data_IF_105968365358
#
_entry.id   IF_105968365358
#
_cell.length_a   1.000
_cell.length_b   1.000
_cell.length_c   1.000
_cell.angle_alpha   90.00
_cell.angle_beta   90.00
_cell.angle_gamma   90.00
#
_symmetry.space_group_name_H-M   'P 1'
#
loop_
_entity.id
_entity.type
_entity.pdbx_description
1 polymer ?
#
# COMPACT_ATOMS: atom_id res chain seq x y z
N UNK A 1 -28.91 25.47 3.68
CA UNK A 1 -27.72 24.39 2.69
C UNK A 1 -28.67 23.64 2.17
N UNK A 2 -28.20 23.38 1.08
CA UNK A 2 -28.81 22.56 0.02
C UNK A 2 -27.95 21.11 0.35
N UNK A 3 -28.63 19.86 0.54
CA UNK A 3 -28.10 18.81 0.94
C UNK A 3 -28.16 17.72 -0.87
N UNK A 4 -27.69 16.95 -1.35
CA UNK A 4 -27.46 16.12 -2.68
C UNK A 4 -26.93 15.03 -1.99
N UNK A 5 -28.38 14.12 -2.70
CA UNK A 5 -28.06 12.51 -2.47
C UNK A 5 -26.81 12.47 -3.63
N UNK A 6 -25.53 11.35 -3.03
CA UNK A 6 -24.39 11.55 -3.25
C UNK A 6 -24.80 9.81 -3.85
N UNK A 7 -24.50 9.06 -5.30
CA UNK A 7 -24.57 7.81 -5.28
C UNK A 7 -22.83 6.73 -4.39
N UNK A 8 -23.40 6.07 -3.76
CA UNK A 8 -22.56 5.58 -2.88
C UNK A 8 -20.99 4.62 -3.63
N UNK A 9 -21.36 4.61 -5.10
CA UNK A 9 -19.73 4.13 -6.09
C UNK A 9 -19.16 5.06 -6.29
N UNK A 10 -19.28 6.66 -6.07
CA UNK A 10 -18.20 7.67 -6.03
C UNK A 10 -17.88 7.66 -4.62
N UNK A 11 -18.35 7.26 -3.61
CA UNK A 11 -18.07 7.55 -2.06
C UNK A 11 -16.06 7.72 -1.91
N UNK A 12 -15.49 6.81 -2.87
CA UNK A 12 -14.27 6.81 -2.66
C UNK A 12 -13.67 8.32 -2.80
N UNK A 13 -14.05 8.65 -4.10
CA UNK A 13 -13.85 10.01 -4.66
C UNK A 13 -14.21 11.25 -3.67
N UNK A 14 -14.92 11.20 -2.83
CA UNK A 14 -15.24 11.89 -1.64
C UNK A 14 -13.92 11.90 -0.38
N UNK A 15 -13.39 10.77 0.15
CA UNK A 15 -12.24 10.79 0.19
C UNK A 15 -10.70 11.16 -0.65
N UNK A 16 -10.66 11.97 -1.16
CA UNK A 16 -9.64 12.24 -1.91
C UNK A 16 -9.41 13.70 -1.68
N UNK A 17 -8.12 14.43 -1.48
CA UNK A 17 -6.62 13.11 -1.79
C UNK A 17 -6.57 12.58 -0.62
N UNK A 18 -5.84 11.19 -1.03
CA UNK A 18 -5.46 10.32 0.01
C UNK A 18 -3.50 10.37 -0.06
N UNK A 19 -3.14 9.66 1.04
CA UNK A 19 -1.54 10.14 1.00
C UNK A 19 -1.24 8.50 0.40
N UNK A 20 -0.65 7.79 -0.71
CA UNK A 20 -0.61 6.59 -0.52
C UNK A 20 0.71 6.11 0.22
N UNK A 21 0.87 4.91 0.65
CA UNK A 21 2.21 4.73 1.30
C UNK A 21 2.22 3.08 0.82
N UNK A 22 3.88 2.68 0.34
CA UNK A 22 4.10 1.64 0.11
C UNK A 22 4.11 0.60 1.02
N UNK A 23 3.24 -0.77 1.14
CA UNK A 23 3.05 -1.45 2.09
C UNK A 23 4.23 -2.79 1.28
N UNK A 24 5.06 -3.48 2.05
CA UNK A 24 6.12 -4.25 2.07
C UNK A 24 5.68 -5.30 2.80
N UNK A 25 6.00 -6.64 2.03
CA UNK A 25 6.46 -8.30 2.86
C UNK A 25 6.89 -8.99 2.60
N UNK A 26 7.84 -9.82 3.44
CA UNK A 26 9.22 -11.06 2.35
C UNK A 26 8.72 -12.43 3.36
N UNK A 27 8.44 -13.27 2.50
CA UNK A 27 8.06 -14.69 3.13
C UNK A 27 8.94 -15.69 2.16
N UNK A 28 10.00 -16.46 2.53
CA UNK A 28 10.30 -17.20 1.71
C UNK A 28 11.84 -16.85 0.76
N UNK A 29 12.01 -16.17 1.05
CA UNK A 29 12.81 -14.91 -0.20
C UNK A 29 12.50 -14.46 -1.35
N UNK A 30 11.00 -14.34 -0.77
CA UNK A 30 9.96 -13.18 -1.85
C UNK A 30 9.47 -12.17 -1.03
N UNK A 31 10.19 -11.10 -1.62
CA UNK A 31 9.56 -9.53 -1.34
C UNK A 31 9.04 -9.17 -1.93
N UNK A 32 8.20 -8.45 -2.02
CA UNK A 32 6.62 -7.64 -2.48
C UNK A 32 6.55 -6.64 -1.62
N UNK A 33 5.47 -5.65 -2.72
CA UNK A 33 4.64 -4.65 -2.24
C UNK A 33 3.88 -3.95 -2.70
N UNK A 34 3.13 -2.90 -2.17
CA UNK A 34 2.50 -2.67 -3.18
C UNK A 34 1.48 -0.87 -2.79
N UNK A 35 1.52 -0.26 -3.63
CA UNK A 35 0.31 1.07 -3.22
C UNK A 35 -0.77 0.85 -2.61
N UNK A 36 -0.75 1.29 -1.41
CA UNK A 36 -2.08 1.72 0.01
C UNK A 36 -2.29 2.53 -0.33
N UNK A 37 -3.60 3.25 -0.25
CA UNK A 37 -4.00 4.90 -0.09
C UNK A 37 -4.57 4.40 1.56
N UNK A 38 -5.50 3.55 1.04
CA UNK A 38 -6.35 3.24 2.75
C UNK A 38 -5.50 2.53 3.61
N UNK A 39 -4.77 3.71 4.48
CA UNK A 39 -4.42 3.20 6.01
C UNK A 39 -4.71 4.40 7.08
N UNK A 40 -4.69 4.03 8.35
CA UNK A 40 -5.15 4.81 9.02
C UNK A 40 -4.33 4.17 10.25
N UNK A 41 -4.24 5.69 11.64
CA UNK A 41 -4.13 5.33 12.68
C UNK A 41 -4.78 4.89 13.74
N UNK A 42 -4.97 3.64 13.88
CA UNK A 42 -6.03 2.57 14.96
C UNK A 42 -5.79 2.95 16.21
N UNK A 43 -4.87 3.40 16.87
CA UNK A 43 -4.46 3.95 18.45
C UNK A 43 -3.20 4.34 18.44
N UNK A 44 -3.44 5.38 19.28
CA UNK A 44 -2.12 6.42 19.84
C UNK A 44 -1.27 5.47 21.07
N UNK A 45 -2.01 4.74 21.83
CA UNK A 45 -1.08 4.02 22.91
C UNK A 45 -1.74 2.81 23.43
N UNK A 46 -1.57 1.65 23.04
CA UNK A 46 0.15 1.26 22.02
C UNK A 46 -0.08 1.74 20.86
N UNK A 47 0.94 1.86 19.93
CA UNK A 47 0.78 2.80 18.49
C UNK A 47 0.28 1.48 17.53
N UNK A 48 -0.59 1.51 17.02
CA UNK A 48 -1.28 0.96 15.78
C UNK A 48 -1.67 1.34 14.41
N UNK A 49 -1.36 0.60 13.45
CA UNK A 49 -1.74 1.42 12.12
C UNK A 49 -2.48 0.26 11.58
N UNK A 50 -3.72 0.27 11.03
CA UNK A 50 -4.25 0.02 10.15
C UNK A 50 -4.27 0.00 8.69
N UNK A 51 -4.18 -0.92 7.69
CA UNK A 51 -4.29 -1.25 6.08
C UNK A 51 -5.41 -1.96 5.58
N UNK A 52 -6.03 -1.27 4.64
CA UNK A 52 -7.13 -2.72 4.01
C UNK A 52 -6.37 -2.51 2.55
N UNK A 53 -5.72 -4.37 2.64
CA UNK A 53 -5.32 -4.73 1.55
C UNK A 53 -6.65 -5.86 1.02
N UNK A 54 -7.08 -5.96 -0.19
CA UNK A 54 -7.23 -6.72 -1.16
C UNK A 54 -7.20 -8.48 -1.20
N UNK A 55 -7.41 -9.32 -1.27
CA UNK A 55 -7.00 -10.71 -0.10
C UNK A 55 -6.27 -11.29 -1.87
N UNK A 56 -6.82 -10.58 -3.10
CA UNK A 56 -6.19 -11.04 -4.78
C UNK A 56 -4.74 -10.15 -4.58
N UNK A 57 -4.54 -9.71 -3.97
CA UNK A 57 -2.91 -8.80 -4.09
C UNK A 57 -2.14 -9.77 -3.58
N UNK A 58 -0.72 -9.66 -4.14
CA UNK A 58 0.18 -10.33 -3.66
C UNK A 58 0.72 -10.26 -2.29
N UNK A 59 1.14 -8.63 -2.32
CA UNK A 59 1.40 -8.40 -0.65
C UNK A 59 0.47 -8.76 0.24
N UNK A 60 -0.69 -9.12 0.18
CA UNK A 60 -1.59 -9.84 1.14
C UNK A 60 -0.91 -11.27 1.53
N UNK A 61 -0.95 -12.08 0.45
CA UNK A 61 -0.17 -13.53 0.51
C UNK A 61 0.98 -13.61 1.29
N UNK A 62 1.76 -13.02 0.83
CA UNK A 62 2.99 -12.54 1.99
C UNK A 62 2.98 -11.76 3.18
N UNK A 63 2.27 -10.94 3.37
CA UNK A 63 1.99 -10.76 4.73
C UNK A 63 0.92 -11.64 5.69
N UNK A 64 0.11 -12.31 5.44
CA UNK A 64 -0.79 -13.02 5.96
C UNK A 64 0.46 -14.63 6.58
N UNK A 65 1.86 -14.82 5.51
CA UNK A 65 2.70 -16.23 5.27
C UNK A 65 3.64 -15.44 6.82
N UNK A 66 3.91 -14.29 6.53
CA UNK A 66 5.28 -13.66 7.59
C UNK A 66 4.51 -13.24 8.96
N UNK A 67 3.23 -12.79 8.68
CA UNK A 67 2.82 -11.67 9.77
C UNK A 67 3.93 -10.35 9.92
N UNK A 68 4.36 -10.29 9.00
CA UNK A 68 5.07 -8.69 9.51
C UNK A 68 4.86 -8.15 8.21
N UNK A 69 4.88 -6.37 8.59
CA UNK A 69 4.71 -5.83 6.69
C UNK A 69 5.48 -4.38 6.96
N UNK A 70 6.21 -4.19 6.48
CA UNK A 70 6.77 -2.81 6.25
C UNK A 70 5.50 -1.55 6.01
N UNK A 71 5.97 -0.50 6.54
CA UNK A 71 5.01 0.61 6.08
C UNK A 71 6.28 1.67 5.62
N UNK A 72 6.11 2.25 4.37
CA UNK A 72 6.97 3.07 3.79
C UNK A 72 6.00 4.42 3.49
N UNK A 73 6.33 5.34 4.00
CA UNK A 73 5.83 6.42 3.70
C UNK A 73 6.80 7.19 2.71
N UNK A 74 5.76 7.75 1.22
CA UNK A 74 6.68 8.07 0.62
C UNK A 74 6.36 9.96 0.34
N UNK A 75 7.66 10.44 -0.11
CA UNK A 75 7.66 11.83 0.06
C UNK A 75 7.40 12.24 -1.53
N UNK A 76 6.99 13.45 -1.72
CA UNK A 76 6.52 13.71 -3.01
C UNK A 76 7.35 13.66 -4.48
N UNK A 77 9.03 13.73 -4.26
CA UNK A 77 9.85 13.63 -5.24
C UNK A 77 10.23 12.22 -5.12
N UNK A 78 8.95 11.34 -5.43
CA UNK A 78 8.99 9.87 -5.40
C UNK A 78 7.78 9.33 -5.93
N UNK A 79 6.76 10.50 -6.58
CA UNK A 79 5.31 10.07 -6.90
C UNK A 79 5.26 9.77 -8.44
N UNK A 80 6.32 9.96 -9.40
CA UNK A 80 6.33 9.30 -10.77
C UNK A 80 6.71 8.05 -10.78
N UNK A 81 7.41 7.40 -9.35
CA UNK A 81 7.79 5.88 -9.49
C UNK A 81 6.57 5.27 -8.73
N UNK A 82 5.56 5.77 -8.50
CA UNK A 82 4.29 4.96 -7.58
C UNK A 82 3.89 4.58 -8.44
N UNK A 83 3.02 4.68 -9.80
CA UNK A 83 2.09 4.33 -10.60
C UNK A 83 2.78 2.98 -10.90
N UNK A 84 3.95 2.44 -11.45
CA UNK A 84 4.28 1.49 -11.35
C UNK A 84 3.96 0.36 -10.38
N UNK A 85 4.31 1.04 -9.36
CA UNK A 85 3.98 -0.26 -8.15
C UNK A 85 2.72 -0.61 -7.86
N UNK A 86 1.73 -0.01 -8.33
CA UNK A 86 0.08 0.16 -8.62
C UNK A 86 -0.19 -1.03 -9.56
N UNK A 87 0.14 -0.95 -10.83
CA UNK A 87 0.34 -1.49 -12.07
C UNK A 87 0.40 -3.02 -11.95
N UNK A 88 1.42 -3.16 -11.46
CA UNK A 88 2.20 -4.10 -11.55
C UNK A 88 2.50 -5.24 -10.55
N UNK A 89 2.34 -6.84 -10.59
CA UNK A 89 2.38 -7.58 -9.22
C UNK A 89 3.65 -8.48 -9.55
N UNK A 90 4.13 -8.45 -7.80
CA UNK A 90 5.43 -8.85 -8.17
C UNK A 90 5.25 -10.83 -7.94
N UNK A 91 3.73 -11.02 -8.35
CA UNK A 91 3.52 -12.65 -8.74
C UNK A 91 4.39 -12.69 -9.88
N UNK A 92 3.56 -11.91 -10.49
CA UNK A 92 4.51 -11.88 -12.19
C UNK A 92 5.69 -11.45 -12.56
N UNK A 93 6.34 -10.00 -11.87
CA UNK A 93 7.70 -9.15 -12.15
C UNK A 93 8.02 -9.14 -10.91
N UNK A 94 8.63 -10.23 -10.50
CA UNK A 94 9.89 -10.63 -9.55
C UNK A 94 11.25 -9.06 -9.75
N UNK A 95 11.23 -8.70 -8.39
CA UNK A 95 12.59 -7.40 -8.07
C UNK A 95 11.57 -6.09 -8.71
N UNK A 96 9.95 -6.11 -8.46
CA UNK A 96 9.42 -5.23 -8.77
C UNK A 96 9.69 -3.80 -7.90
N UNK A 97 10.15 -3.73 -6.59
CA UNK A 97 10.54 -2.48 -5.64
C UNK A 97 11.83 -2.31 -6.54
N UNK A 98 12.84 -3.16 -6.62
CA UNK A 98 13.97 -2.54 -7.43
C UNK A 98 14.00 -1.75 -8.84
N UNK A 99 13.33 -2.79 -9.67
CA UNK A 99 12.60 -2.01 -11.13
C UNK A 99 12.28 -0.74 -11.05
N UNK A 100 10.99 -0.55 -9.81
CA UNK A 100 10.65 0.44 -9.76
C UNK A 100 11.10 1.96 -9.20
N UNK A 101 12.49 1.52 -9.02
CA UNK A 101 13.72 2.62 -8.35
C UNK A 101 14.10 2.69 -7.15
N UNK A 102 13.71 1.66 -6.43
CA UNK A 102 13.70 2.20 -5.00
C UNK A 102 14.60 1.05 -4.39
N UNK A 103 15.50 1.61 -3.38
CA UNK A 103 16.06 0.76 -2.51
C UNK A 103 15.88 0.17 -1.34
N UNK A 104 16.44 -1.79 -1.25
CA UNK A 104 15.92 -2.23 -0.39
C UNK A 104 16.80 -2.21 0.83
N UNK A 105 16.32 -1.73 2.30
CA UNK A 105 17.00 -1.65 3.66
C UNK A 105 15.94 -2.82 4.13
N UNK A 106 16.62 -3.42 4.91
CA UNK A 106 16.33 -4.56 5.67
C UNK A 106 16.18 -4.11 7.28
N UNK A 107 15.56 -3.79 8.06
CA UNK A 107 15.90 -3.68 9.49
C UNK A 107 15.36 -4.55 10.75
#
# INVERSE_FOLDING_TARGET
MKLKNIDLSIGEKLLYPSKPIIVTAEYGGRLGGMLASWWTQLSFKPFYIGVAIGFERYTYKLIDKAKIYGLNFIGFEYVDKTPYLGDVSERFFMDKLRRGGFKIFRG
#
